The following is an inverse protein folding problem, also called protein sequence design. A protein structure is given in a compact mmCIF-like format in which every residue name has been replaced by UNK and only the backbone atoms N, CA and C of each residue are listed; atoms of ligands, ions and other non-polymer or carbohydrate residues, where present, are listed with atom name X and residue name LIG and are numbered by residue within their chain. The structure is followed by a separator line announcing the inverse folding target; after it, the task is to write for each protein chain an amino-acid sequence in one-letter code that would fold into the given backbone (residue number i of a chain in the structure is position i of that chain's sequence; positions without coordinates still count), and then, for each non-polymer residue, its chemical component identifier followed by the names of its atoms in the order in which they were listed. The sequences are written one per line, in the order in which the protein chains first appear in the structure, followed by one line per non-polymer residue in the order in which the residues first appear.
data_IF_553408055931
#
_entry.id   IF_553408055931
#
_cell.length_a   1.000
_cell.length_b   1.000
_cell.length_c   1.000
_cell.angle_alpha   90.00
_cell.angle_beta   90.00
_cell.angle_gamma   90.00
#
_symmetry.space_group_name_H-M   'P 1'
#
loop_
_entity.id
_entity.type
_entity.pdbx_description
1 polymer ?
#
# COMPACT_ATOMS: atom_id res chain seq x y z
N UNK A 1 23.85 4.64 9.12
CA UNK A 1 23.98 5.77 10.42
C UNK A 1 24.14 5.27 11.53
N UNK A 2 24.16 4.26 12.47
CA UNK A 2 23.63 4.06 13.79
C UNK A 2 25.54 4.03 14.70
N UNK A 3 26.11 3.51 13.61
CA UNK A 3 27.79 3.88 14.21
C UNK A 3 28.08 4.89 14.42
N UNK A 4 27.25 6.03 13.49
CA UNK A 4 28.28 7.39 13.65
C UNK A 4 27.69 8.51 14.84
N UNK A 5 25.98 7.87 15.83
CA UNK A 5 26.22 8.34 16.99
C UNK A 5 25.75 7.96 18.13
N UNK A 6 27.04 6.80 18.26
CA UNK A 6 27.20 5.57 19.15
C UNK A 6 27.53 6.56 20.61
N UNK A 7 28.01 7.66 20.61
CA UNK A 7 28.38 8.36 22.24
C UNK A 7 27.18 9.00 22.11
N UNK A 8 25.99 9.16 21.17
CA UNK A 8 25.34 10.61 21.83
C UNK A 8 23.69 10.01 22.05
N UNK A 9 22.56 10.18 23.78
CA UNK A 9 21.38 9.56 23.31
C UNK A 9 21.25 9.76 22.18
N UNK A 10 20.09 8.85 21.84
CA UNK A 10 19.53 8.45 20.85
C UNK A 10 17.93 7.90 20.84
N UNK A 11 16.88 8.57 20.37
CA UNK A 11 15.82 8.15 20.21
C UNK A 11 15.28 7.55 18.58
N UNK A 12 14.61 6.32 18.47
CA UNK A 12 14.19 5.75 17.87
C UNK A 12 13.50 6.32 16.63
N UNK A 13 13.29 6.14 15.42
CA UNK A 13 12.46 6.53 14.52
C UNK A 13 11.29 5.71 14.85
N UNK A 14 10.19 6.35 15.70
CA UNK A 14 8.71 5.49 15.36
C UNK A 14 8.10 5.41 13.87
N UNK A 15 8.60 6.06 12.72
CA UNK A 15 8.03 5.61 11.33
C UNK A 15 8.50 4.39 11.27
N UNK A 16 9.74 4.35 11.47
CA UNK A 16 10.68 3.27 10.75
C UNK A 16 10.39 2.15 11.96
N UNK A 17 9.91 2.00 12.82
CA UNK A 17 9.95 0.74 13.80
C UNK A 17 8.37 0.19 13.88
N UNK A 18 7.36 0.87 12.81
CA UNK A 18 6.19 0.81 12.49
C UNK A 18 6.29 0.32 11.45
N UNK A 19 6.83 0.28 10.48
CA UNK A 19 7.40 -0.51 9.25
C UNK A 19 7.89 -2.26 9.31
N UNK A 20 8.83 -1.96 10.38
CA UNK A 20 9.31 -2.71 10.77
C UNK A 20 8.66 -4.10 11.70
N UNK A 21 7.11 -3.53 11.73
CA UNK A 21 5.96 -4.46 12.39
C UNK A 21 6.31 -5.53 11.43
N UNK A 22 7.01 -6.65 11.60
CA UNK A 22 6.79 -8.12 10.79
C UNK A 22 5.67 -8.48 10.41
N UNK A 23 5.41 -7.91 9.96
CA UNK A 23 4.28 -8.65 9.39
C UNK A 23 3.75 -10.08 8.92
N UNK A 24 3.64 -10.97 9.96
CA UNK A 24 3.25 -12.46 9.89
C UNK A 24 2.09 -12.26 9.31
N UNK A 25 1.59 -11.93 8.13
CA UNK A 25 0.36 -11.69 7.52
C UNK A 25 0.09 -13.01 7.00
N UNK A 26 -0.98 -13.66 7.25
CA UNK A 26 -2.07 -14.77 6.81
C UNK A 26 -2.14 -14.92 5.31
N UNK A 27 -1.06 -15.95 5.11
CA UNK A 27 -1.35 -16.19 3.60
C UNK A 27 -2.10 -16.03 2.37
N UNK A 28 -3.11 -15.97 2.87
CA UNK A 28 -4.41 -15.12 1.72
C UNK A 28 -4.33 -13.86 1.50
N UNK A 29 -4.11 -13.07 2.71
CA UNK A 29 -3.90 -11.60 2.23
C UNK A 29 -2.51 -11.43 1.75
N UNK A 30 -1.17 -12.07 1.91
CA UNK A 30 -0.02 -12.07 1.01
C UNK A 30 -0.01 -12.05 -0.51
N UNK A 31 -1.02 -13.25 -0.72
CA UNK A 31 -1.60 -13.44 -2.30
C UNK A 31 -2.17 -12.55 -2.63
N UNK A 32 -3.46 -11.89 -2.00
CA UNK A 32 -4.14 -10.87 -2.33
C UNK A 32 -3.41 -9.32 -2.92
N UNK A 33 -1.96 -9.46 -1.92
CA UNK A 33 -1.16 -8.40 -1.96
C UNK A 33 0.01 -8.52 -2.84
N UNK A 34 0.00 -9.30 -3.99
CA UNK A 34 0.44 -10.17 -5.03
C UNK A 34 0.18 -9.66 -6.19
N UNK A 35 -1.29 -10.41 -5.91
CA UNK A 35 -2.16 -9.61 -7.17
C UNK A 35 -2.22 -8.55 -7.47
N UNK A 36 -2.31 -7.72 -6.52
CA UNK A 36 -2.19 -5.84 -6.15
C UNK A 36 -1.48 -5.94 -7.17
N UNK A 37 -0.10 -6.17 -7.30
CA UNK A 37 1.55 -5.60 -7.21
C UNK A 37 1.51 -6.55 -8.79
N UNK A 38 1.05 -7.16 -9.12
CA UNK A 38 0.95 -7.81 -10.62
C UNK A 38 -0.25 -7.18 -11.44
N UNK A 39 -1.05 -6.77 -11.14
CA UNK A 39 -2.11 -6.00 -11.60
C UNK A 39 -1.53 -4.53 -11.75
N UNK A 40 -0.96 -3.66 -10.86
CA UNK A 40 -0.71 -2.90 -11.13
C UNK A 40 0.73 -2.11 -11.97
N UNK A 41 1.76 -3.51 -11.88
CA UNK A 41 2.58 -3.84 -13.05
C UNK A 41 2.09 -3.71 -14.32
N UNK A 42 1.22 -4.57 -14.31
CA UNK A 42 1.03 -4.54 -15.94
C UNK A 42 0.23 -3.60 -16.22
N UNK A 43 -0.62 -2.88 -15.87
CA UNK A 43 -1.08 -1.28 -15.79
C UNK A 43 -0.03 -0.46 -16.18
N UNK A 44 1.32 -0.34 -15.82
CA UNK A 44 2.28 0.21 -15.76
C UNK A 44 2.67 -0.58 -17.36
N UNK A 45 3.43 -1.26 -17.37
CA UNK A 45 4.04 -2.06 -18.81
C UNK A 45 2.95 -2.50 -20.11
N UNK A 46 1.57 -2.11 -19.72
CA UNK A 46 0.64 -1.99 -21.05
C UNK A 46 0.42 -0.86 -21.39
N UNK A 47 0.86 0.38 -20.66
CA UNK A 47 0.18 1.70 -21.01
C UNK A 47 -0.85 1.94 -20.45
N UNK A 48 -1.69 0.96 -20.01
CA UNK A 48 -2.99 1.46 -19.49
C UNK A 48 -3.18 2.32 -18.93
N UNK A 49 -2.28 3.00 -17.81
CA UNK A 49 -2.70 3.79 -16.23
C UNK A 49 -3.10 4.92 -17.68
N UNK A 50 -2.71 5.74 -18.69
CA UNK A 50 -3.88 6.33 -19.14
C UNK A 50 -5.86 6.45 -19.26
N UNK A 51 -6.20 5.29 -19.37
CA UNK A 51 -7.60 4.57 -19.50
C UNK A 51 -8.19 4.90 -18.06
N UNK A 52 -7.36 5.12 -17.03
CA UNK A 52 -8.25 5.27 -15.55
C UNK A 52 -8.06 6.63 -15.28
N UNK A 53 -9.28 7.15 -14.38
CA UNK A 53 -9.25 8.56 -13.85
C UNK A 53 -8.03 8.75 -13.25
N UNK A 54 -7.77 7.76 -11.91
CA UNK A 54 -6.40 7.71 -11.31
C UNK A 54 -5.47 6.76 -11.43
N UNK A 55 -4.28 7.08 -12.00
CA UNK A 55 -3.11 6.06 -11.81
C UNK A 55 -3.59 5.03 -10.39
N UNK A 56 -2.93 3.80 -11.01
CA UNK A 56 -2.66 2.51 -9.94
C UNK A 56 -1.20 2.89 -8.94
N UNK A 57 -1.07 2.81 -8.16
CA UNK A 57 0.28 2.71 -7.24
C UNK A 57 0.78 1.96 -7.29
N UNK A 58 2.18 2.22 -7.10
CA UNK A 58 3.17 0.86 -6.69
C UNK A 58 3.39 0.98 -5.41
N UNK A 59 3.47 -0.30 -4.65
CA UNK A 59 3.71 -0.31 -2.88
C UNK A 59 5.24 -0.26 -3.26
N UNK A 60 5.94 0.27 -2.13
CA UNK A 60 7.62 0.26 -1.76
C UNK A 60 7.75 -0.73 -0.72
N UNK A 61 8.55 -1.58 -1.08
CA UNK A 61 8.55 -2.62 -0.19
C UNK A 61 9.36 -2.04 1.41
N UNK A 62 9.79 -0.83 1.56
CA UNK A 62 10.39 -0.42 2.53
C UNK A 62 9.04 0.46 3.45
N UNK A 63 8.55 0.65 2.64
CA UNK A 63 7.25 1.52 2.79
C UNK A 63 5.98 1.10 3.22
N UNK A 64 5.46 0.30 4.56
CA UNK A 64 4.09 -0.33 4.49
C UNK A 64 3.17 0.27 4.38
N UNK A 65 2.99 1.79 4.21
CA UNK A 65 1.69 2.71 4.17
C UNK A 65 1.50 3.11 2.37
N UNK A 66 2.75 2.64 1.61
CA UNK A 66 2.73 2.45 0.26
C UNK A 66 1.68 1.27 -0.10
N UNK A 67 1.38 0.23 0.78
CA UNK A 67 0.92 -1.13 0.20
C UNK A 67 -0.64 -0.33 0.62
N UNK A 68 -0.93 0.19 1.45
CA UNK A 68 -2.07 0.88 1.52
C UNK A 68 -2.75 1.56 0.49
N UNK A 69 -1.74 2.71 -0.12
CA UNK A 69 -1.71 2.89 -1.11
C UNK A 69 -2.18 2.56 -2.60
N UNK A 70 -1.32 1.55 -2.85
CA UNK A 70 -1.43 0.92 -3.60
C UNK A 70 -3.09 0.15 -3.68
N UNK A 71 -3.71 -0.21 -2.52
CA UNK A 71 -4.44 -1.05 -2.44
C UNK A 71 -5.85 0.00 -2.41
N UNK A 72 -5.55 0.67 -2.05
CA UNK A 72 -6.57 2.39 -2.47
C UNK A 72 -7.23 2.69 -3.82
N UNK A 73 -5.24 2.79 -4.35
CA UNK A 73 -5.58 3.40 -6.09
C UNK A 73 -6.51 2.31 -6.79
N UNK A 74 -6.43 0.78 -6.76
CA UNK A 74 -7.16 -0.17 -7.02
C UNK A 74 -8.00 0.13 -6.86
N UNK A 75 -9.13 -0.04 -5.43
CA UNK A 75 -10.04 -0.12 -4.99
C UNK A 75 -10.97 1.19 -5.61
N UNK A 76 -10.37 2.49 -5.65
CA UNK A 76 -11.25 3.89 -6.34
C UNK A 76 -11.23 3.76 -7.49
N UNK A 77 -10.56 2.55 -8.61
CA UNK A 77 -10.68 2.62 -9.92
C UNK A 77 -11.56 1.60 -10.04
N UNK A 78 -12.10 0.67 -9.32
CA UNK A 78 -12.11 -0.71 -9.53
C UNK A 78 -13.37 -0.64 -10.58
N UNK A 79 -14.15 -0.09 -10.36
CA UNK A 79 -15.82 0.21 -12.01
C UNK A 79 -14.64 0.29 -12.94
N UNK A 80 -14.15 1.58 -13.40
CA UNK A 80 -13.09 1.15 -14.46
C UNK A 80 -12.39 0.47 -14.72
N UNK A 81 -11.49 -0.52 -14.03
CA UNK A 81 -10.90 -1.66 -14.08
C UNK A 81 -11.52 -2.64 -14.68
N UNK A 82 -13.37 -2.85 -13.84
CA UNK A 82 -14.21 -3.79 -14.24
C UNK A 82 -14.75 -3.92 -16.12
N UNK A 83 -14.65 -2.03 -16.66
CA UNK A 83 -15.11 -1.92 -17.91
C UNK A 83 -13.85 -2.45 -18.81
N UNK A 84 -12.65 -2.31 -18.11
CA UNK A 84 -11.52 -2.41 -18.67
C UNK A 84 -11.51 -4.11 -18.67
N UNK A 85 -11.79 -4.65 -18.10
CA UNK A 85 -11.67 -6.43 -18.23
C UNK A 85 -12.87 -6.69 -18.99
N UNK A 86 -13.63 -6.49 -19.39
CA UNK A 86 -14.47 -6.58 -20.24
C UNK A 86 -13.90 -6.58 -22.20
N UNK A 87 -12.88 -5.98 -22.04
CA UNK A 87 -11.86 -5.84 -23.37
C UNK A 87 -10.49 -6.29 -23.55
N UNK A 88 -10.17 -7.15 -21.91
CA UNK A 88 -8.74 -7.39 -21.85
C UNK A 88 -9.36 -8.37 -20.74
N UNK A 89 -8.50 -9.85 -21.60
CA UNK A 89 -8.73 -10.86 -20.11
C UNK A 89 -8.31 -11.09 -19.61
N UNK A 90 -6.79 -10.04 -19.51
CA UNK A 90 -5.44 -10.17 -18.62
C UNK A 90 -6.08 -9.60 -17.75
N UNK A 91 -6.86 -8.13 -17.42
CA UNK A 91 -7.24 -7.44 -16.56
C UNK A 91 -8.34 -8.37 -15.90
N UNK A 92 -9.14 -8.94 -16.89
CA UNK A 92 -10.31 -9.89 -15.81
C UNK A 92 -9.75 -10.75 -15.20
N UNK A 93 -8.73 -11.77 -15.52
CA UNK A 93 -8.31 -12.66 -14.84
C UNK A 93 -7.45 -12.39 -13.98
N UNK A 94 -6.98 -11.20 -13.62
CA UNK A 94 -6.55 -10.23 -12.15
C UNK A 94 -7.45 -10.29 -11.36
N UNK A 95 -8.99 -9.39 -11.72
CA UNK A 95 -10.14 -9.17 -11.12
C UNK A 95 -10.68 -10.86 -10.33
N UNK A 96 -10.99 -11.39 -11.32
CA UNK A 96 -11.60 -12.81 -10.93
C UNK A 96 -10.72 -13.25 -9.59
N UNK A 97 -9.25 -13.29 -9.40
CA UNK A 97 -8.99 -13.74 -8.04
C UNK A 97 -8.69 -12.40 -7.04
N UNK A 98 -9.30 -11.22 -7.53
CA UNK A 98 -9.08 -10.59 -5.84
C UNK A 98 -10.09 -10.48 -5.58
N UNK A 99 -9.95 -10.63 -3.85
CA UNK A 99 -11.33 -10.49 -3.42
C UNK A 99 -11.63 -9.12 -3.08
N UNK A 100 -12.39 -8.57 -3.58
CA UNK A 100 -12.68 -6.73 -3.23
C UNK A 100 -13.39 -6.20 -1.92
N UNK A 101 -13.53 -7.31 -1.34
CA UNK A 101 -14.47 -7.03 0.01
C UNK A 101 -13.17 -7.24 0.76
N UNK A 102 -12.48 -8.18 0.68
CA UNK A 102 -10.80 -8.41 1.57
C UNK A 102 -10.12 -7.25 1.62
N UNK A 103 -9.83 -6.87 -0.03
CA UNK A 103 -8.97 -5.61 0.15
C UNK A 103 -9.61 -4.29 0.86
N UNK A 104 -10.95 -4.17 0.53
CA UNK A 104 -11.86 -3.22 1.65
C UNK A 104 -11.46 -3.16 3.25
N UNK A 105 -11.74 -4.26 3.20
CA UNK A 105 -11.76 -5.09 4.98
C UNK A 105 -9.70 -4.82 5.33
N UNK A 106 -8.78 -5.26 4.60
CA UNK A 106 -7.93 -4.57 4.87
C UNK A 106 -7.11 -3.06 4.85
N UNK A 107 -7.88 -2.40 4.26
CA UNK A 107 -7.70 -1.03 4.01
C UNK A 107 -8.71 -0.23 5.05
N UNK A 108 -9.47 -1.04 6.41
CA UNK A 108 -9.95 -0.23 7.27
C UNK A 108 -9.11 -0.35 8.06
N UNK A 109 -8.21 -1.91 8.26
CA UNK A 109 -7.64 -1.73 9.71
C UNK A 109 -6.22 -1.49 8.78
N UNK A 110 -5.90 -1.19 8.11
CA UNK A 110 -4.48 -0.29 7.17
C UNK A 110 -4.84 0.59 7.74
N UNK A 111 -6.12 1.65 7.36
CA UNK A 111 -6.26 2.91 7.76
C UNK A 111 -5.24 4.17 9.05
N UNK A 112 -5.80 3.69 10.04
CA UNK A 112 -5.85 3.77 11.60
C UNK A 112 -4.01 4.20 11.58
N UNK A 113 -3.32 3.10 11.11
CA UNK A 113 -1.58 3.14 11.21
C UNK A 113 -1.42 4.14 10.37
N UNK A 114 -1.80 4.26 9.12
CA UNK A 114 -1.61 5.27 7.71
C UNK A 114 -1.09 6.92 8.38
N UNK A 115 -2.74 6.99 9.45
CA UNK A 115 -2.93 8.42 10.01
C UNK A 115 -1.98 8.65 11.00
N UNK A 116 -2.04 7.31 12.10
CA UNK A 116 -0.69 7.53 12.82
C UNK A 116 0.23 7.55 12.34
N UNK A 117 1.19 7.29 11.41
CA UNK A 117 2.41 7.42 10.90
C UNK A 117 2.20 8.80 10.37
N UNK A 118 1.49 9.14 9.67
CA UNK A 118 1.51 11.22 9.21
C UNK A 118 1.37 11.85 10.19
N UNK A 119 0.57 11.28 11.04
CA UNK A 119 0.63 12.55 12.72
C UNK A 119 2.22 12.22 13.56
N UNK A 120 2.68 11.06 12.92
CA UNK A 120 3.90 11.22 14.19
C UNK A 120 4.93 11.92 12.93
N UNK A 121 4.94 11.76 11.62
CA UNK A 121 5.90 12.24 11.17
C UNK A 121 5.76 13.62 10.35
N UNK A 122 5.10 14.69 11.46
CA UNK A 122 4.70 15.50 10.95
C UNK A 122 5.42 16.59 12.10
N UNK A 123 5.95 18.13 11.26
CA UNK A 123 6.71 18.69 11.40
C UNK A 123 6.15 19.99 12.79
N UNK A 124 5.08 19.94 12.57
CA UNK A 124 4.29 21.75 12.19
C UNK A 124 3.80 21.59 13.78
N UNK A 125 3.70 20.43 14.49
CA UNK A 125 2.77 20.23 15.69
C UNK A 125 4.12 18.95 16.89
N UNK A 126 3.77 19.31 18.18
CA UNK A 126 4.17 18.02 18.69
C UNK A 126 3.79 16.77 18.43
N UNK A 127 4.81 15.70 18.02
CA UNK A 127 4.52 14.86 17.58
C UNK A 127 5.10 13.80 18.62
N UNK A 128 5.95 14.52 19.78
CA UNK A 128 6.53 13.37 20.74
C UNK A 128 6.34 14.35 22.40
N UNK A 129 5.38 13.33 23.22
CA UNK A 129 5.12 14.02 24.21
C UNK A 129 5.76 12.92 25.18
N UNK A 130 6.59 13.15 26.36
CA UNK A 130 7.30 12.85 27.08
C UNK A 130 7.08 13.45 28.60
#
# INVERSE_FOLDING_TARGET
MEKAFEIYPRVGCSAHNLNLLDGTVIEDIGNQIKICKDLVTYFKRSGLQSQLTNTLKQSIEVRWDSTFEMIESITKSYSQLQDISTRKNEVKSFLDKLDETLLRKLQCILLPFKVLREKLCQEKEVTFNI
#
